data_IF_183341531892
#
_entry.id   IF_183341531892
#
_cell.length_a   1.000
_cell.length_b   1.000
_cell.length_c   1.000
_cell.angle_alpha   90.00
_cell.angle_beta   90.00
_cell.angle_gamma   90.00
#
_symmetry.space_group_name_H-M   'P 1'
#
loop_
_entity.id
_entity.type
_entity.pdbx_description
1 polymer ?
#
# COMPACT_ATOMS: atom_id res chain seq x y z
N UNK A 1 7.71 27.78 26.71
CA UNK A 1 8.63 26.62 26.63
C UNK A 1 8.49 26.16 25.32
N UNK A 2 9.55 26.11 24.56
CA UNK A 2 9.23 24.97 23.29
C UNK A 2 9.55 23.79 23.65
N UNK A 3 9.17 22.53 23.53
CA UNK A 3 9.76 21.11 23.66
C UNK A 3 11.10 21.18 22.91
N UNK A 4 12.37 21.06 24.00
CA UNK A 4 13.36 20.72 23.52
C UNK A 4 13.54 18.73 23.47
N UNK A 5 13.30 18.76 21.89
CA UNK A 5 13.17 17.46 21.36
C UNK A 5 14.50 16.91 21.52
N UNK A 6 14.53 15.58 22.65
CA UNK A 6 15.70 14.86 22.49
C UNK A 6 15.81 14.00 21.38
N UNK A 7 16.79 14.24 20.70
CA UNK A 7 17.68 13.40 19.63
C UNK A 7 17.21 13.83 18.21
N UNK A 8 18.45 14.71 18.06
CA UNK A 8 18.47 15.43 16.54
C UNK A 8 19.16 15.04 15.79
N UNK A 9 18.99 13.46 15.34
CA UNK A 9 19.08 13.11 13.74
C UNK A 9 18.02 12.66 12.67
N UNK A 10 18.36 12.94 11.50
CA UNK A 10 17.09 12.70 10.68
C UNK A 10 16.69 11.78 10.05
N UNK A 11 17.95 10.37 10.85
CA UNK A 11 17.73 9.58 10.75
C UNK A 11 16.99 8.75 12.15
N UNK A 12 16.64 9.54 13.47
CA UNK A 12 15.86 9.26 14.43
C UNK A 12 14.52 9.42 14.04
N UNK A 13 14.18 10.84 13.76
CA UNK A 13 12.69 11.73 12.99
C UNK A 13 11.94 10.55 11.94
N UNK A 14 13.31 10.37 10.78
CA UNK A 14 12.58 9.12 10.04
C UNK A 14 12.22 8.00 10.23
N UNK A 15 12.98 7.40 11.40
CA UNK A 15 12.64 6.29 12.24
C UNK A 15 11.31 6.01 12.54
N UNK A 16 10.94 7.36 13.91
CA UNK A 16 9.53 7.70 14.53
C UNK A 16 8.76 7.91 13.55
N UNK A 17 8.80 8.51 12.54
CA UNK A 17 7.46 8.61 11.12
C UNK A 17 7.20 7.82 11.10
N UNK A 18 8.37 6.66 10.06
CA UNK A 18 8.34 5.66 9.71
C UNK A 18 7.19 4.12 10.40
N UNK A 19 7.85 4.40 11.56
CA UNK A 19 6.92 3.76 12.76
C UNK A 19 5.73 3.99 13.17
N UNK A 20 5.33 5.74 13.17
CA UNK A 20 3.68 6.08 13.47
C UNK A 20 2.78 5.89 12.31
N UNK A 21 3.89 6.09 11.16
CA UNK A 21 2.92 5.27 9.92
C UNK A 21 2.52 3.93 9.75
N UNK A 22 3.33 3.20 10.16
CA UNK A 22 3.19 1.40 9.94
C UNK A 22 1.98 1.47 11.14
N UNK A 23 2.43 1.93 12.39
CA UNK A 23 1.13 1.57 13.44
C UNK A 23 -0.32 2.42 13.08
N UNK A 24 -0.58 2.92 11.51
CA UNK A 24 -1.69 3.07 11.58
C UNK A 24 -2.59 2.80 10.78
N UNK A 25 -2.50 1.27 10.78
CA UNK A 25 -3.24 0.27 10.10
C UNK A 25 -3.52 0.18 8.63
N UNK A 26 -2.86 1.47 7.97
CA UNK A 26 -3.16 1.73 6.69
C UNK A 26 -2.78 0.75 6.01
N UNK A 27 -1.53 -0.34 6.59
CA UNK A 27 -1.42 -1.44 5.51
C UNK A 27 -2.08 -2.50 5.02
N UNK A 28 -3.34 -2.63 6.12
CA UNK A 28 -4.57 -3.81 6.29
C UNK A 28 -5.39 -3.10 5.17
N UNK A 29 -5.89 -2.19 5.13
CA UNK A 29 -7.12 -1.96 4.70
C UNK A 29 -6.60 -1.73 3.15
N UNK A 30 -5.26 -1.34 2.75
CA UNK A 30 -4.63 -1.19 1.47
C UNK A 30 -4.46 -3.12 0.82
N UNK A 31 -4.00 -3.65 1.82
CA UNK A 31 -4.31 -4.93 1.64
C UNK A 31 -5.55 -5.27 1.47
N UNK A 32 -6.20 -5.22 1.93
CA UNK A 32 -7.99 -6.11 1.78
C UNK A 32 -8.37 -5.40 0.94
N UNK A 33 -8.25 -4.08 0.66
CA UNK A 33 -8.61 -4.07 -1.05
C UNK A 33 -8.50 -4.26 -2.32
N UNK A 34 -6.62 -4.55 -2.27
CA UNK A 34 -5.65 -5.28 -2.85
C UNK A 34 -6.37 -6.88 -3.17
N UNK A 35 -6.81 -7.62 -2.35
CA UNK A 35 -6.82 -9.36 -2.68
C UNK A 35 -8.46 -9.02 -2.54
N UNK A 36 -9.41 -8.14 -2.16
CA UNK A 36 -11.01 -8.58 -2.50
C UNK A 36 -11.78 -8.02 -3.94
N UNK A 37 -10.71 -7.15 -4.44
CA UNK A 37 -11.56 -6.27 -5.29
C UNK A 37 -11.01 -7.13 -7.17
N UNK A 38 -10.07 -8.29 -7.26
CA UNK A 38 -9.84 -8.72 -7.90
C UNK A 38 -10.90 -9.85 -8.21
N UNK A 39 -11.09 -10.65 -6.80
CA UNK A 39 -12.03 -11.26 -7.07
C UNK A 39 -13.55 -11.06 -7.13
N UNK A 40 -13.51 -9.93 -6.92
CA UNK A 40 -14.78 -9.43 -6.86
C UNK A 40 -15.26 -9.18 -8.62
N UNK A 41 -14.50 -8.50 -9.28
CA UNK A 41 -14.31 -8.19 -10.47
C UNK A 41 -14.46 -9.70 -11.00
N UNK A 42 -13.56 -10.91 -10.71
CA UNK A 42 -13.81 -12.15 -11.48
C UNK A 42 -14.99 -12.88 -11.08
N UNK A 43 -16.05 -12.77 -10.31
CA UNK A 43 -17.15 -12.91 -9.72
C UNK A 43 -18.35 -12.21 -10.80
N UNK A 44 -18.19 -11.06 -10.53
CA UNK A 44 -19.18 -10.06 -11.49
C UNK A 44 -19.13 -10.22 -12.94
N UNK A 45 -17.75 -11.21 -13.64
CA UNK A 45 -17.41 -11.23 -14.86
C UNK A 45 -17.72 -12.81 -15.32
N UNK A 46 -18.38 -13.64 -14.32
CA UNK A 46 -18.43 -15.15 -14.47
C UNK A 46 -17.59 -16.42 -14.89
N UNK A 47 -16.23 -15.11 -14.63
CA UNK A 47 -15.05 -15.46 -14.75
C UNK A 47 -14.30 -16.70 -13.60
N UNK A 48 -14.14 -17.75 -14.40
CA UNK A 48 -13.78 -18.94 -13.16
C UNK A 48 -12.15 -19.27 -13.54
N UNK A 49 -11.16 -19.13 -12.71
CA UNK A 49 -10.07 -19.61 -12.66
C UNK A 49 -9.42 -20.83 -11.58
N UNK A 50 -8.21 -21.22 -12.43
CA UNK A 50 -7.92 -22.47 -11.15
C UNK A 50 -7.08 -21.70 -10.55
N UNK A 51 -6.37 -21.88 -9.03
CA UNK A 51 -6.13 -21.74 -8.00
C UNK A 51 -4.29 -21.12 -8.25
N UNK A 52 -3.86 -21.48 -9.24
CA UNK A 52 -2.26 -20.91 -10.04
C UNK A 52 -2.85 -19.92 -11.01
N UNK A 53 -4.03 -20.01 -11.76
CA UNK A 53 -4.15 -18.65 -12.12
C UNK A 53 -4.16 -17.57 -11.60
N UNK A 54 -5.61 -18.11 -10.68
CA UNK A 54 -6.36 -16.56 -10.09
C UNK A 54 -4.96 -15.77 -9.20
N UNK A 55 -4.13 -17.32 -7.97
CA UNK A 55 -2.76 -16.45 -7.72
C UNK A 55 -1.69 -15.89 -9.00
N UNK A 56 -1.73 -15.85 -9.87
CA UNK A 56 -0.97 -15.54 -10.72
C UNK A 56 -1.73 -13.36 -11.08
N UNK A 57 -2.66 -13.78 -11.36
CA UNK A 57 -3.42 -12.70 -11.97
C UNK A 57 -3.38 -11.59 -10.56
N UNK A 58 -4.15 -12.59 -9.57
CA UNK A 58 -3.78 -11.11 -8.42
C UNK A 58 -2.32 -11.01 -7.99
N UNK A 59 -1.66 -11.20 -8.21
CA UNK A 59 0.06 -10.99 -8.09
C UNK A 59 0.05 -9.85 -9.09
N UNK A 60 -0.46 -9.76 -10.20
CA UNK A 60 -0.04 -9.16 -11.21
C UNK A 60 -0.87 -7.91 -11.05
N UNK A 61 -2.23 -7.81 -10.69
CA UNK A 61 -3.08 -6.75 -10.70
C UNK A 61 -2.48 -5.76 -9.31
N UNK A 62 -2.14 -6.26 -7.98
CA UNK A 62 -1.06 -5.62 -6.74
C UNK A 62 -0.42 -5.56 -7.58
N UNK A 63 0.87 -5.43 -8.56
CA UNK A 63 2.00 -5.15 -8.60
C UNK A 63 1.56 -3.94 -9.52
N UNK A 64 0.75 -3.98 -10.61
CA UNK A 64 0.40 -2.50 -11.58
C UNK A 64 0.02 -1.94 -10.33
N UNK A 65 -1.35 -1.57 -9.81
CA UNK A 65 -2.02 -1.14 -8.98
C UNK A 65 -1.24 -0.52 -7.93
N UNK A 66 -0.07 -1.02 -7.34
CA UNK A 66 0.84 -0.47 -6.27
C UNK A 66 1.80 0.13 -6.85
N UNK A 67 2.56 0.23 -8.16
CA UNK A 67 2.82 0.92 -8.79
C UNK A 67 2.33 2.59 -9.36
N UNK A 68 1.12 2.30 -9.80
CA UNK A 68 0.29 3.08 -10.17
C UNK A 68 0.62 4.24 -9.03
N UNK A 69 0.37 3.41 -7.49
CA UNK A 69 -0.17 4.59 -6.24
C UNK A 69 1.34 5.15 -5.94
N UNK A 70 2.31 4.44 -5.67
CA UNK A 70 3.51 4.83 -5.89
C UNK A 70 4.20 6.13 -6.87
N UNK A 71 3.62 5.74 -8.50
CA UNK A 71 3.47 6.65 -9.22
C UNK A 71 3.07 8.12 -8.84
N UNK A 72 1.72 8.08 -8.32
CA UNK A 72 0.72 9.18 -7.68
C UNK A 72 1.23 9.81 -6.65
N UNK A 73 1.69 9.40 -5.77
CA UNK A 73 2.71 9.49 -4.15
C UNK A 73 3.77 10.70 -4.93
N UNK A 74 4.69 9.86 -5.76
CA UNK A 74 5.92 10.71 -6.17
C UNK A 74 5.74 11.84 -6.79
N UNK A 75 4.47 11.56 -7.94
CA UNK A 75 4.29 12.56 -8.77
C UNK A 75 3.45 14.18 -7.67
N UNK A 76 3.21 14.01 -6.73
CA UNK A 76 2.10 14.37 -5.62
C UNK A 76 3.52 15.67 -5.04
N UNK A 77 4.95 15.13 -4.91
CA UNK A 77 5.88 15.78 -4.66
C UNK A 77 6.22 17.65 -5.49
N UNK A 78 6.06 17.44 -6.75
CA UNK A 78 5.94 18.44 -7.84
C UNK A 78 4.54 19.13 -7.91
N UNK A 79 3.92 19.19 -7.51
CA UNK A 79 2.67 20.36 -7.51
C UNK A 79 2.71 21.33 -6.33
#
# INVERSE_FOLDING_TARGET
MQPSFPGNSYEELLTQIRKHVRDQELSAEILRLLHNAPEAALKAQGIVLSRPERERLSQTIMKEVLSEVLEQVNKGENA
#
